data_IF_567759329583
#
_entry.id   IF_567759329583
#
_cell.length_a   1.000
_cell.length_b   1.000
_cell.length_c   1.000
_cell.angle_alpha   90.00
_cell.angle_beta   90.00
_cell.angle_gamma   90.00
#
_symmetry.space_group_name_H-M   'P 1'
#
loop_
_entity.id
_entity.type
_entity.pdbx_description
1 polymer ?
#
# COMPACT_ATOMS: atom_id res chain seq x y z
N UNK A 1 3.69 -14.67 -1.86
CA UNK A 1 2.59 -13.62 -2.07
C UNK A 1 3.50 -12.25 -1.53
N UNK A 2 3.97 -12.12 0.22
CA UNK A 2 4.52 -10.88 0.65
C UNK A 2 5.63 -10.57 0.37
N UNK A 3 6.63 -11.50 0.00
CA UNK A 3 7.78 -11.94 -0.50
C UNK A 3 8.17 -11.11 -2.19
N UNK A 4 6.77 -11.50 -2.81
CA UNK A 4 6.81 -11.00 -4.31
C UNK A 4 6.67 -9.93 -4.25
N UNK A 5 5.66 -8.97 -3.89
CA UNK A 5 5.08 -7.87 -3.64
C UNK A 5 6.43 -7.35 -3.34
N UNK A 6 7.39 -7.43 -2.21
CA UNK A 6 8.31 -6.36 -1.76
C UNK A 6 9.58 -6.50 -3.05
N UNK A 7 9.87 -7.56 -3.08
CA UNK A 7 10.83 -7.82 -4.88
C UNK A 7 10.18 -7.02 -5.99
N UNK A 8 8.66 -7.04 -6.44
CA UNK A 8 8.24 -6.27 -6.95
C UNK A 8 8.35 -4.94 -7.23
N UNK A 9 8.19 -4.33 -6.00
CA UNK A 9 8.26 -2.59 -5.69
C UNK A 9 10.14 -2.17 -6.40
N UNK A 10 11.13 -2.99 -6.26
CA UNK A 10 12.52 -2.26 -5.73
C UNK A 10 12.98 -2.58 -7.72
N UNK A 11 12.02 -3.32 -8.78
CA UNK A 11 12.57 -3.55 -9.64
C UNK A 11 11.92 -2.94 -10.94
N UNK A 12 11.39 -1.52 -10.45
CA UNK A 12 10.49 -1.16 -11.56
C UNK A 12 10.50 0.19 -12.27
N UNK A 13 11.95 0.68 -12.62
CA UNK A 13 12.19 1.38 -13.19
C UNK A 13 13.61 1.25 -13.96
N UNK A 14 13.49 1.74 -15.59
CA UNK A 14 14.00 1.69 -16.41
C UNK A 14 14.64 2.67 -16.98
N UNK A 15 15.97 3.28 -16.64
CA UNK A 15 17.02 4.25 -17.14
C UNK A 15 16.87 4.50 -18.51
N UNK A 16 16.04 5.48 -19.01
CA UNK A 16 15.85 5.75 -20.67
C UNK A 16 16.75 6.90 -21.15
N UNK A 17 17.17 7.25 -22.34
CA UNK A 17 17.37 8.35 -22.90
C UNK A 17 16.09 9.58 -23.52
N UNK A 18 15.75 10.57 -22.66
CA UNK A 18 15.08 11.52 -23.30
C UNK A 18 15.14 12.37 -24.14
N UNK A 19 15.37 13.19 -25.51
CA UNK A 19 16.28 13.87 -25.97
C UNK A 19 15.16 14.91 -26.19
N UNK A 20 16.10 16.29 -25.97
CA UNK A 20 14.90 17.49 -26.16
C UNK A 20 15.60 18.13 -27.26
N UNK A 21 14.62 18.41 -28.03
CA UNK A 21 14.99 19.53 -29.04
C UNK A 21 14.41 20.86 -28.59
N UNK A 22 15.86 22.10 -28.97
CA UNK A 22 15.31 23.13 -29.40
C UNK A 22 15.44 23.79 -30.04
N UNK A 23 14.64 25.00 -31.04
CA UNK A 23 14.81 25.62 -32.12
C UNK A 23 14.22 26.92 -31.89
N UNK A 24 14.24 27.36 -32.52
CA UNK A 24 13.87 29.27 -32.61
C UNK A 24 12.93 29.27 -34.06
N UNK A 25 12.33 30.22 -34.63
CA UNK A 25 12.29 30.37 -35.47
C UNK A 25 12.04 32.10 -35.40
N UNK A 26 12.18 32.84 -36.65
CA UNK A 26 12.09 34.18 -36.47
C UNK A 26 11.53 34.74 -37.71
N UNK A 27 10.02 35.66 -37.77
CA UNK A 27 9.87 36.49 -38.57
C UNK A 27 9.63 37.86 -38.50
N UNK A 28 10.57 38.19 -39.76
CA UNK A 28 10.76 39.55 -39.71
C UNK A 28 9.64 40.65 -40.21
N UNK A 29 9.26 41.48 -40.09
CA UNK A 29 8.07 42.58 -40.02
C UNK A 29 8.15 42.83 -41.74
N UNK A 30 7.06 42.84 -42.10
CA UNK A 30 7.05 43.20 -43.78
C UNK A 30 6.80 44.69 -43.90
N UNK A 31 7.56 44.40 -45.28
CA UNK A 31 7.88 46.24 -45.64
C UNK A 31 6.30 46.61 -46.02
N UNK A 32 5.77 47.91 -45.91
CA UNK A 32 4.98 48.50 -45.71
C UNK A 32 4.15 48.37 -46.92
N UNK A 33 2.91 47.95 -46.75
CA UNK A 33 1.97 47.90 -47.97
C UNK A 33 1.06 47.33 -48.13
N UNK A 34 0.48 46.10 -46.93
CA UNK A 34 -0.62 45.29 -46.34
C UNK A 34 -1.29 45.59 -45.55
N UNK A 35 -2.50 46.04 -45.07
CA UNK A 35 -2.92 46.80 -43.80
C UNK A 35 -2.58 45.13 -42.53
N UNK A 36 -1.93 45.35 -42.20
CA UNK A 36 -1.67 45.28 -40.64
C UNK A 36 0.15 45.25 -40.45
N UNK A 37 0.17 46.74 -39.82
CA UNK A 37 1.65 46.57 -38.58
C UNK A 37 2.15 45.25 -38.23
N UNK A 38 2.73 44.09 -38.78
CA UNK A 38 3.45 42.95 -38.41
C UNK A 38 4.69 43.59 -37.65
N UNK A 39 4.41 43.24 -36.51
CA UNK A 39 6.15 43.40 -35.18
C UNK A 39 7.20 42.43 -35.90
N UNK A 40 7.76 42.91 -36.06
CA UNK A 40 8.94 41.25 -35.88
C UNK A 40 8.68 40.32 -34.88
N UNK A 41 9.00 39.45 -34.81
CA UNK A 41 9.08 38.18 -33.76
C UNK A 41 9.77 36.82 -33.78
N UNK A 42 9.60 36.85 -32.60
CA UNK A 42 10.46 35.24 -32.61
C UNK A 42 9.55 34.27 -32.03
N UNK A 43 9.92 33.05 -32.26
CA UNK A 43 9.12 31.97 -31.38
C UNK A 43 9.96 31.07 -31.12
N UNK A 44 10.41 30.61 -29.82
CA UNK A 44 10.92 29.49 -28.85
C UNK A 44 10.16 28.17 -28.59
N UNK A 45 10.44 27.09 -29.61
CA UNK A 45 10.06 25.91 -29.70
C UNK A 45 11.19 24.59 -28.67
N UNK A 46 10.25 24.06 -27.51
CA UNK A 46 10.62 23.19 -26.68
C UNK A 46 9.86 21.88 -26.75
N UNK A 47 10.76 20.59 -27.72
CA UNK A 47 9.92 19.62 -27.37
C UNK A 47 10.87 18.28 -27.37
N UNK A 48 10.26 17.42 -26.90
CA UNK A 48 11.21 16.09 -26.63
C UNK A 48 10.43 14.82 -27.07
N UNK A 49 11.09 13.77 -26.87
CA UNK A 49 11.10 12.54 -27.43
C UNK A 49 11.87 11.31 -26.84
N UNK A 50 11.12 10.43 -25.89
CA UNK A 50 11.92 9.69 -25.61
C UNK A 50 12.81 8.49 -26.83
N UNK A 51 13.78 8.05 -26.37
CA UNK A 51 15.07 7.48 -27.44
C UNK A 51 14.00 6.10 -27.37
N UNK A 52 13.16 5.30 -27.55
CA UNK A 52 12.93 4.28 -27.58
C UNK A 52 12.75 3.52 -29.08
N UNK A 53 12.80 1.84 -29.23
CA UNK A 53 12.77 1.28 -29.73
C UNK A 53 11.31 1.14 -30.91
N UNK A 54 10.90 1.08 -32.00
CA UNK A 54 9.74 1.44 -32.56
C UNK A 54 8.25 0.13 -32.34
N UNK A 55 7.25 0.54 -31.34
CA UNK A 55 6.06 0.02 -31.68
C UNK A 55 5.52 0.17 -30.10
N UNK A 56 6.58 0.91 -29.08
CA UNK A 56 6.27 0.53 -27.84
C UNK A 56 5.16 2.51 -27.44
N UNK A 57 4.43 2.33 -26.17
CA UNK A 57 3.57 4.10 -26.30
C UNK A 57 4.55 4.87 -25.91
N UNK A 58 3.88 5.96 -26.90
CA UNK A 58 4.78 6.92 -27.07
C UNK A 58 4.10 7.95 -25.78
N UNK A 59 5.00 8.18 -24.30
CA UNK A 59 4.87 8.62 -23.33
C UNK A 59 5.26 10.48 -23.93
N UNK A 60 4.53 11.30 -23.57
CA UNK A 60 4.58 12.65 -23.81
C UNK A 60 5.25 13.21 -23.17
N UNK A 61 6.20 14.43 -23.72
CA UNK A 61 7.45 15.38 -23.52
C UNK A 61 7.01 15.77 -22.02
N UNK A 62 5.70 16.50 -21.66
CA UNK A 62 5.67 17.08 -20.79
C UNK A 62 5.89 15.96 -19.49
N UNK A 63 5.48 14.84 -19.59
CA UNK A 63 4.92 13.56 -18.35
C UNK A 63 6.31 13.40 -17.61
N UNK A 64 7.40 13.88 -18.34
CA UNK A 64 8.74 13.85 -17.11
C UNK A 64 8.67 15.00 -16.36
N UNK A 65 8.36 16.09 -16.53
CA UNK A 65 8.53 17.42 -15.44
C UNK A 65 6.95 17.44 -15.00
N UNK A 66 7.95 17.76 -13.85
CA UNK A 66 7.14 18.58 -12.84
C UNK A 66 6.90 19.94 -12.83
N UNK A 67 8.00 21.06 -13.20
CA UNK A 67 7.56 21.95 -13.63
C UNK A 67 8.82 22.70 -14.89
N UNK A 68 8.41 23.59 -15.95
CA UNK A 68 9.89 24.00 -17.17
C UNK A 68 9.30 25.62 -16.84
N UNK A 69 10.70 26.29 -16.28
CA UNK A 69 10.84 27.33 -16.45
C UNK A 69 11.63 28.02 -17.38
N UNK A 70 11.29 29.29 -18.31
CA UNK A 70 12.27 29.53 -19.78
C UNK A 70 12.80 31.21 -19.02
N UNK A 71 13.61 31.53 -18.38
CA UNK A 71 14.10 32.74 -18.04
C UNK A 71 14.50 33.76 -19.39
N UNK A 72 14.05 34.81 -20.03
CA UNK A 72 14.70 35.61 -20.69
C UNK A 72 15.92 36.57 -20.44
N UNK A 73 16.22 37.29 -21.12
CA UNK A 73 17.04 38.44 -20.66
C UNK A 73 16.53 39.07 -20.17
N UNK A 74 16.34 40.00 -18.62
CA UNK A 74 15.80 40.60 -17.78
C UNK A 74 16.11 42.08 -17.98
N UNK A 75 16.92 42.00 -18.80
CA UNK A 75 17.19 43.98 -19.24
C UNK A 75 15.97 44.10 -20.33
N UNK A 76 15.97 43.13 -21.31
CA UNK A 76 15.40 43.19 -22.66
C UNK A 76 13.78 43.15 -21.61
N UNK A 77 13.49 42.58 -21.46
CA UNK A 77 11.97 41.95 -21.26
C UNK A 77 11.02 42.71 -20.04
N UNK A 78 12.44 43.32 -18.62
CA UNK A 78 11.71 43.62 -17.56
C UNK A 78 11.76 42.51 -16.79
N UNK A 79 11.31 42.86 -15.72
CA UNK A 79 10.80 41.92 -14.18
C UNK A 79 9.56 41.47 -14.38
N UNK A 80 8.75 41.75 -14.97
CA UNK A 80 7.48 40.93 -15.26
C UNK A 80 7.22 40.39 -16.11
N UNK A 81 8.13 40.01 -17.70
CA UNK A 81 7.53 39.39 -18.88
C UNK A 81 8.73 38.50 -19.41
N UNK A 82 10.02 38.79 -18.23
CA UNK A 82 11.12 37.96 -18.81
C UNK A 82 11.13 36.34 -18.58
N UNK A 83 10.21 36.06 -17.75
CA UNK A 83 9.85 34.40 -17.13
C UNK A 83 8.65 34.32 -17.47
N UNK A 84 8.73 32.58 -18.43
CA UNK A 84 7.19 32.04 -18.18
C UNK A 84 7.71 30.79 -17.84
N UNK A 85 6.64 30.12 -16.92
CA UNK A 85 6.62 29.26 -16.41
C UNK A 85 5.37 28.31 -16.39
N UNK A 86 5.80 27.02 -16.35
CA UNK A 86 4.76 25.75 -16.79
C UNK A 86 4.71 25.27 -15.43
N UNK A 87 3.89 24.75 -14.65
CA UNK A 87 3.85 23.71 -13.41
C UNK A 87 2.33 22.61 -13.76
N UNK A 88 3.09 21.53 -13.87
CA UNK A 88 1.91 20.84 -13.72
C UNK A 88 1.23 20.61 -12.61
N UNK A 89 -0.31 20.52 -12.67
CA UNK A 89 -1.42 20.11 -11.89
C UNK A 89 -2.00 18.66 -12.39
N UNK A 90 -2.63 18.40 -11.15
CA UNK A 90 -3.58 17.07 -11.74
C UNK A 90 -4.45 17.03 -12.87
N UNK A 91 -4.92 18.32 -13.42
CA UNK A 91 -5.83 18.57 -14.71
C UNK A 91 -4.87 18.90 -15.50
N UNK A 92 -3.96 19.20 -16.07
CA UNK A 92 -3.10 19.33 -16.88
C UNK A 92 -3.20 18.50 -17.88
N UNK A 93 -2.86 18.42 -18.94
CA UNK A 93 -3.05 17.60 -20.68
C UNK A 93 -1.61 17.67 -20.86
N UNK A 94 -1.54 16.11 -20.89
CA UNK A 94 0.14 16.29 -21.68
C UNK A 94 0.44 16.42 -22.87
N UNK A 95 1.32 17.40 -23.38
CA UNK A 95 2.06 17.83 -24.42
C UNK A 95 3.09 17.59 -25.02
N UNK A 96 3.62 17.50 -25.96
CA UNK A 96 4.88 17.09 -26.87
C UNK A 96 5.99 17.72 -26.73
N UNK A 97 5.92 18.92 -26.30
CA UNK A 97 6.48 20.71 -26.61
C UNK A 97 5.49 21.87 -25.91
N UNK A 98 6.51 22.93 -26.00
CA UNK A 98 5.87 24.31 -25.42
C UNK A 98 6.53 25.06 -26.35
N UNK A 99 5.71 26.25 -26.85
CA UNK A 99 5.97 27.45 -27.55
C UNK A 99 5.67 28.10 -26.99
N UNK A 100 6.68 29.08 -27.02
CA UNK A 100 6.79 30.65 -26.19
C UNK A 100 7.15 31.91 -27.53
N UNK A 101 6.00 32.72 -27.81
CA UNK A 101 5.84 33.41 -28.92
C UNK A 101 6.38 35.19 -28.26
N UNK A 102 7.34 35.79 -28.61
CA UNK A 102 7.59 37.20 -28.20
C UNK A 102 7.68 38.35 -29.21
N UNK A 103 7.18 39.30 -29.51
CA UNK A 103 8.05 40.46 -30.49
C UNK A 103 9.81 41.04 -30.14
N UNK A 104 10.44 41.17 -31.20
CA UNK A 104 11.95 41.11 -30.99
C UNK A 104 12.69 40.87 -31.93
N UNK A 105 13.64 42.21 -32.13
CA UNK A 105 14.34 42.46 -33.72
C UNK A 105 15.80 41.73 -32.99
N UNK A 106 16.41 41.73 -32.07
CA UNK A 106 17.42 41.51 -31.30
C UNK A 106 17.77 39.94 -30.53
N UNK A 107 18.93 39.40 -30.48
CA UNK A 107 19.28 38.20 -30.15
C UNK A 107 18.87 38.21 -28.39
N UNK A 108 18.15 37.59 -28.19
CA UNK A 108 17.56 36.87 -26.91
C UNK A 108 18.57 35.72 -26.08
N UNK A 109 19.22 35.93 -24.91
CA UNK A 109 19.69 35.06 -24.15
C UNK A 109 18.41 33.92 -23.53
N UNK A 110 18.16 33.03 -23.38
CA UNK A 110 17.59 32.26 -22.66
C UNK A 110 17.54 31.06 -21.79
N UNK A 111 17.94 31.26 -20.39
CA UNK A 111 17.75 29.74 -19.65
C UNK A 111 16.63 28.89 -19.31
N UNK A 112 16.67 27.45 -20.14
CA UNK A 112 15.82 26.90 -19.33
C UNK A 112 15.60 25.90 -18.58
N UNK A 113 14.91 25.94 -17.40
CA UNK A 113 15.17 24.93 -16.03
C UNK A 113 13.99 23.84 -16.17
N UNK A 114 14.50 22.63 -15.79
CA UNK A 114 13.98 21.51 -16.53
C UNK A 114 13.50 21.28 -14.90
N UNK A 115 12.46 20.99 -13.76
CA UNK A 115 12.30 19.70 -13.07
C UNK A 115 12.09 19.01 -13.06
N UNK A 116 12.49 17.54 -13.20
CA UNK A 116 12.12 16.12 -13.58
C UNK A 116 11.07 16.18 -12.30
N UNK A 117 9.94 15.07 -13.03
CA UNK A 117 8.74 13.82 -11.69
C UNK A 117 9.45 13.24 -11.88
N UNK A 118 10.46 12.71 -10.38
CA UNK A 118 10.58 11.22 -10.14
C UNK A 118 9.57 10.83 -9.41
N UNK A 119 8.74 9.45 -9.62
CA UNK A 119 8.24 8.60 -9.10
C UNK A 119 8.72 7.64 -8.80
N UNK A 120 8.93 7.23 -7.31
CA UNK A 120 7.89 8.13 -6.12
C UNK A 120 9.60 9.21 -6.43
N UNK A 121 8.84 10.30 -5.19
CA UNK A 121 9.82 11.75 -5.27
C UNK A 121 11.14 11.46 -4.60
N UNK A 122 12.17 12.35 -5.60
CA UNK A 122 13.48 12.21 -4.77
C UNK A 122 13.66 13.68 -4.24
N UNK A 123 15.02 13.55 -3.35
CA UNK A 123 15.29 14.62 -2.56
C UNK A 123 16.99 14.71 -2.57
N UNK A 124 17.72 16.39 -3.26
CA UNK A 124 18.81 16.50 -2.48
C UNK A 124 19.42 16.40 -1.07
N UNK A 125 20.07 16.05 -0.72
CA UNK A 125 20.42 15.72 0.39
C UNK A 125 21.41 17.04 0.82
N UNK A 126 21.33 17.61 2.21
CA UNK A 126 22.29 18.67 2.36
C UNK A 126 23.80 18.25 2.34
N UNK A 127 24.66 18.73 1.77
CA UNK A 127 25.56 18.79 1.20
C UNK A 127 26.61 17.95 2.51
N UNK A 128 26.42 17.68 3.63
CA UNK A 128 27.18 17.09 4.56
C UNK A 128 26.74 15.92 4.64
N UNK A 129 25.48 15.84 4.91
CA UNK A 129 25.11 14.18 5.25
C UNK A 129 25.20 13.44 3.55
N UNK A 130 25.12 14.54 2.22
CA UNK A 130 25.16 13.93 1.19
C UNK A 130 26.03 13.04 1.31
N UNK A 131 27.39 13.76 1.69
CA UNK A 131 29.01 13.03 1.68
C UNK A 131 29.09 11.81 2.67
N UNK A 132 28.41 11.92 3.55
CA UNK A 132 28.15 11.15 4.60
C UNK A 132 28.05 9.57 4.19
N UNK A 133 26.69 9.79 3.70
CA UNK A 133 25.68 8.56 3.22
C UNK A 133 26.53 8.24 1.83
N UNK A 134 27.04 9.10 1.31
CA UNK A 134 27.52 8.86 -0.05
C UNK A 134 26.36 8.49 -1.19
N UNK A 135 25.31 9.90 -1.21
CA UNK A 135 24.16 9.83 -1.44
C UNK A 135 23.81 11.39 -1.98
N UNK A 136 23.57 11.89 -3.09
CA UNK A 136 23.61 13.45 -3.51
C UNK A 136 22.48 13.65 -3.81
N UNK A 137 21.36 12.70 -4.30
CA UNK A 137 19.99 12.66 -5.08
C UNK A 137 19.18 11.14 -4.40
N UNK A 138 18.14 11.42 -3.47
CA UNK A 138 17.45 9.38 -3.87
C UNK A 138 16.03 9.70 -3.18
N UNK A 139 15.33 8.72 -3.35
CA UNK A 139 13.98 8.47 -2.52
C UNK A 139 14.16 9.01 -1.00
N UNK A 140 13.00 8.89 -0.37
CA UNK A 140 13.15 9.27 1.03
C UNK A 140 13.39 8.00 1.67
N UNK A 141 13.04 6.91 1.53
CA UNK A 141 13.22 5.37 1.74
C UNK A 141 14.22 4.97 1.49
N UNK A 142 15.36 5.12 0.76
CA UNK A 142 16.78 5.11 0.24
C UNK A 142 17.35 5.47 0.83
N UNK A 143 17.00 6.76 1.42
CA UNK A 143 18.16 7.62 2.51
C UNK A 143 17.75 7.22 3.40
N UNK A 144 16.38 7.14 4.03
CA UNK A 144 16.16 6.32 5.03
C UNK A 144 17.14 5.25 5.82
N UNK A 145 17.21 4.13 4.41
CA UNK A 145 18.30 2.80 4.21
C UNK A 145 19.31 2.90 4.65
N UNK A 146 19.93 4.02 3.74
CA UNK A 146 21.36 4.50 3.75
C UNK A 146 21.40 4.99 5.34
N UNK A 147 20.79 5.55 5.98
CA UNK A 147 21.27 6.33 7.17
C UNK A 147 21.17 5.15 8.05
N UNK A 148 20.79 4.41 8.19
CA UNK A 148 20.24 3.06 9.01
C UNK A 148 21.48 2.18 8.95
N UNK A 149 21.41 2.34 7.62
CA UNK A 149 22.95 1.43 7.31
C UNK A 149 24.29 1.93 8.03
N UNK A 150 24.45 3.01 7.85
CA UNK A 150 25.32 3.89 8.81
C UNK A 150 25.38 3.97 9.87
N UNK A 151 24.28 3.73 10.79
CA UNK A 151 23.88 3.76 12.16
C UNK A 151 24.50 2.26 12.48
N UNK A 152 24.09 1.28 11.70
CA UNK A 152 24.51 -0.29 12.27
C UNK A 152 26.00 -0.40 12.30
N UNK A 153 26.86 -0.08 10.59
CA UNK A 153 27.83 0.12 10.70
C UNK A 153 28.83 0.42 11.51
N UNK A 154 28.39 1.97 11.87
CA UNK A 154 29.35 3.09 13.17
C UNK A 154 28.37 2.30 14.41
N UNK A 155 28.13 1.59 14.92
CA UNK A 155 27.63 0.92 16.29
C UNK A 155 26.81 1.59 16.98
N UNK A 156 25.97 2.98 16.02
CA UNK A 156 25.31 4.36 16.80
C UNK A 156 23.92 3.86 17.73
N UNK A 157 23.62 2.53 17.48
CA UNK A 157 22.36 2.02 18.20
C UNK A 157 22.55 1.82 19.58
N UNK A 158 22.01 2.77 20.76
CA UNK A 158 22.47 2.30 22.08
C UNK A 158 22.18 1.23 22.50
N UNK A 159 23.06 0.08 23.09
CA UNK A 159 23.50 -1.06 23.90
C UNK A 159 22.07 -1.69 25.13
N UNK A 160 21.65 -0.76 25.54
CA UNK A 160 20.43 -0.75 26.81
C UNK A 160 19.19 -0.39 25.88
N UNK A 161 18.81 0.82 25.58
CA UNK A 161 18.17 1.54 24.65
C UNK A 161 17.89 1.74 23.62
N UNK A 162 17.38 0.53 23.02
CA UNK A 162 17.68 0.42 21.47
C UNK A 162 16.91 1.33 20.41
N UNK A 163 16.12 2.03 21.49
CA UNK A 163 15.19 3.20 20.56
C UNK A 163 15.84 4.47 20.25
N UNK A 164 16.86 4.69 20.58
CA UNK A 164 17.77 5.61 20.66
C UNK A 164 19.37 5.79 20.15
N UNK A 165 19.94 6.71 19.71
CA UNK A 165 21.03 6.51 18.59
C UNK A 165 21.99 7.80 19.49
N UNK A 166 23.45 7.15 19.55
CA UNK A 166 23.86 7.83 20.29
C UNK A 166 24.79 8.92 18.93
N UNK A 167 24.59 10.04 18.52
CA UNK A 167 25.25 10.46 17.42
C UNK A 167 26.98 10.72 17.86
N UNK A 168 27.75 10.10 16.74
CA UNK A 168 28.83 10.69 16.40
C UNK A 168 29.72 11.97 16.10
N UNK A 169 30.64 12.31 16.24
CA UNK A 169 31.27 13.54 16.00
C UNK A 169 30.32 14.03 14.80
N UNK A 170 30.27 13.71 13.46
CA UNK A 170 29.36 13.46 12.12
C UNK A 170 28.06 14.24 12.52
N UNK A 171 27.07 13.18 12.95
CA UNK A 171 25.81 13.23 13.27
C UNK A 171 25.31 14.41 14.36
N UNK A 172 26.40 14.45 15.37
CA UNK A 172 26.19 15.76 15.99
C UNK A 172 26.41 16.99 15.55
N UNK A 173 27.08 17.31 14.45
CA UNK A 173 27.43 18.34 13.91
C UNK A 173 26.03 18.79 12.62
N UNK A 174 25.48 17.59 12.42
CA UNK A 174 24.46 17.15 11.16
C UNK A 174 23.14 17.79 11.75
N UNK A 175 23.05 17.32 12.90
CA UNK A 175 21.56 17.08 13.27
C UNK A 175 21.51 17.64 14.79
N UNK A 176 22.24 18.47 15.24
CA UNK A 176 22.64 19.54 15.96
C UNK A 176 22.26 19.31 17.57
N UNK A 177 22.51 17.63 17.67
CA UNK A 177 22.49 16.65 18.79
C UNK A 177 23.31 15.63 19.30
N UNK A 178 23.66 15.35 20.38
CA UNK A 178 24.19 14.20 20.93
C UNK A 178 23.65 12.87 21.17
N UNK A 179 22.13 13.18 21.22
CA UNK A 179 21.71 11.64 20.87
C UNK A 179 20.23 11.87 20.67
N UNK A 180 19.42 11.36 19.81
CA UNK A 180 18.04 11.19 19.12
C UNK A 180 17.30 9.99 19.58
N UNK A 181 16.00 9.76 19.30
CA UNK A 181 15.14 8.25 19.06
C UNK A 181 15.52 8.63 17.67
N UNK A 182 15.16 7.22 17.25
CA UNK A 182 14.51 6.45 15.68
C UNK A 182 13.48 7.42 15.52
N UNK A 183 12.29 7.21 15.90
CA UNK A 183 11.62 8.04 15.59
C UNK A 183 11.31 9.81 15.89
N UNK A 184 12.07 10.82 15.91
CA UNK A 184 12.94 12.23 15.33
C UNK A 184 13.69 11.69 14.27
N UNK A 185 13.65 10.95 13.67
CA UNK A 185 15.11 10.97 12.48
C UNK A 185 13.88 11.58 11.09
N UNK A 186 13.18 11.29 10.98
CA UNK A 186 11.83 11.81 9.82
C UNK A 186 11.91 13.00 9.80
N UNK A 187 11.49 13.73 10.78
CA UNK A 187 11.44 14.88 11.88
C UNK A 187 12.79 16.06 11.26
N UNK A 188 13.86 15.57 11.72
CA UNK A 188 14.97 16.16 11.90
C UNK A 188 15.72 16.21 10.05
N UNK A 189 15.70 15.28 9.08
CA UNK A 189 15.92 14.88 8.28
C UNK A 189 15.24 15.69 7.42
N UNK A 190 13.88 16.14 7.28
CA UNK A 190 12.88 17.06 6.95
C UNK A 190 13.94 18.07 6.64
N UNK A 191 14.30 19.04 7.01
CA UNK A 191 15.29 20.00 7.35
C UNK A 191 16.46 19.94 6.80
N UNK A 192 16.88 18.93 6.22
CA UNK A 192 18.05 18.11 5.23
C UNK A 192 17.49 17.68 3.92
N UNK A 193 16.44 17.70 3.71
CA UNK A 193 16.11 17.49 2.62
C UNK A 193 15.53 18.67 1.82
N UNK A 194 16.11 18.80 0.22
CA UNK A 194 15.57 19.87 -0.33
C UNK A 194 15.07 19.41 -2.06
N UNK A 195 14.44 19.81 -2.89
CA UNK A 195 14.12 19.58 -4.06
C UNK A 195 15.48 19.43 -4.76
N UNK A 196 15.27 18.47 -5.58
CA UNK A 196 16.83 18.19 -6.61
C UNK A 196 16.32 19.51 -8.10
N UNK A 197 17.94 19.78 -7.83
CA UNK A 197 18.52 20.95 -8.68
C UNK A 197 17.74 20.75 -10.26
N UNK A 198 17.01 21.96 -11.12
CA UNK A 198 16.58 21.64 -12.07
C UNK A 198 17.59 21.36 -13.16
N UNK A 199 17.14 20.75 -14.00
CA UNK A 199 18.39 20.35 -15.19
C UNK A 199 18.35 22.06 -16.02
N UNK A 200 19.73 22.44 -16.19
CA UNK A 200 19.44 24.19 -16.79
C UNK A 200 20.28 23.87 -18.12
N UNK A 201 19.71 24.25 -18.92
CA UNK A 201 20.29 24.66 -20.60
C UNK A 201 20.11 26.33 -20.89
N UNK A 202 21.36 26.59 -21.38
CA UNK A 202 21.30 27.89 -21.54
C UNK A 202 21.25 28.02 -23.44
N UNK A 203 20.57 28.73 -23.21
CA UNK A 203 20.44 29.07 -24.97
C UNK A 203 20.14 30.35 -25.60
N UNK A 204 20.81 30.77 -26.91
CA UNK A 204 20.34 31.54 -27.73
C UNK A 204 19.85 31.35 -28.84
N UNK A 205 18.32 31.92 -28.74
CA UNK A 205 17.26 32.55 -29.72
C UNK A 205 18.65 33.66 -30.39
N UNK A 206 18.50 33.36 -31.91
CA UNK A 206 19.12 33.99 -32.90
C UNK A 206 18.09 34.60 -33.94
N UNK A 207 17.70 35.98 -33.78
CA UNK A 207 16.70 36.67 -35.55
C UNK A 207 17.69 36.58 -36.72
N UNK A 208 18.97 35.86 -36.87
CA UNK A 208 19.35 35.67 -37.88
C UNK A 208 18.69 34.63 -39.22
N UNK A 209 18.50 35.04 -40.05
CA UNK A 209 17.45 34.00 -40.95
C UNK A 209 18.15 32.83 -41.80
N UNK A 210 19.51 32.83 -41.86
CA UNK A 210 20.26 31.59 -41.76
C UNK A 210 20.16 30.53 -40.77
N UNK A 211 20.10 31.26 -39.62
CA UNK A 211 20.08 30.15 -38.38
C UNK A 211 18.72 29.18 -37.73
N UNK A 212 17.96 30.02 -38.32
CA UNK A 212 16.26 29.48 -38.05
C UNK A 212 15.95 28.00 -38.08
N UNK A 213 17.15 27.01 -38.39
CA UNK A 213 16.81 25.49 -38.73
C UNK A 213 17.68 24.83 -38.46
N UNK A 214 18.24 25.32 -36.91
CA UNK A 214 19.22 24.93 -35.73
C UNK A 214 18.30 24.53 -35.00
N UNK A 215 18.48 23.17 -34.62
CA UNK A 215 18.03 22.54 -33.64
C UNK A 215 19.06 22.10 -32.56
N UNK A 216 18.80 22.51 -31.30
CA UNK A 216 19.72 21.96 -30.61
C UNK A 216 19.13 20.74 -30.00
N UNK A 217 20.21 19.45 -29.79
CA UNK A 217 19.59 18.32 -29.04
C UNK A 217 20.65 17.82 -27.67
N UNK A 218 20.23 17.78 -26.57
CA UNK A 218 20.29 17.19 -25.58
C UNK A 218 19.70 16.44 -24.84
N UNK A 219 20.31 14.83 -24.30
CA UNK A 219 20.07 13.60 -24.13
C UNK A 219 20.20 14.12 -22.45
N UNK A 220 18.97 13.51 -22.07
CA UNK A 220 19.39 13.53 -20.77
C UNK A 220 18.21 12.21 -20.17
N UNK A 221 18.86 11.41 -18.98
CA UNK A 221 18.53 10.08 -18.85
C UNK A 221 17.32 10.72 -17.98
N UNK A 222 16.13 9.77 -18.28
CA UNK A 222 14.91 9.47 -17.17
C UNK A 222 14.37 7.93 -16.64
N UNK A 223 13.57 8.11 -16.09
CA UNK A 223 13.34 6.86 -15.21
C UNK A 223 11.70 6.58 -15.93
N UNK A 224 11.85 5.31 -15.77
CA UNK A 224 10.28 5.01 -17.19
C UNK A 224 10.10 3.47 -16.49
N UNK A 225 8.70 3.41 -16.39
CA UNK A 225 7.97 2.40 -15.53
C UNK A 225 8.29 0.88 -15.91
N UNK A 226 8.98 -0.30 -15.93
CA UNK A 226 9.21 -1.18 -16.71
C UNK A 226 8.25 -1.52 -17.65
N UNK A 227 7.49 -2.06 -18.51
CA UNK A 227 6.66 -2.39 -19.26
C UNK A 227 6.32 -4.06 -18.58
N UNK A 228 6.77 -4.62 -18.29
CA UNK A 228 6.49 -6.14 -17.29
C UNK A 228 5.99 -5.62 -16.48
N UNK A 229 5.83 -4.17 -15.41
CA UNK A 229 4.71 -3.95 -14.30
C UNK A 229 3.33 -3.84 -14.86
N UNK A 230 2.90 -4.01 -15.96
CA UNK A 230 1.53 -3.83 -16.42
C UNK A 230 1.25 -5.42 -16.41
N UNK A 231 2.03 -5.80 -17.00
CA UNK A 231 1.62 -7.64 -16.92
C UNK A 231 2.05 -8.28 -15.83
N UNK A 232 2.59 -7.72 -14.80
CA UNK A 232 2.64 -8.51 -13.27
C UNK A 232 2.01 -8.21 -12.92
N UNK A 233 1.62 -7.09 -12.43
CA UNK A 233 0.16 -6.55 -12.15
C UNK A 233 -0.99 -6.99 -12.57
N UNK A 234 -1.48 -7.41 -14.18
CA UNK A 234 -1.98 -8.38 -14.34
C UNK A 234 -2.49 -9.45 -13.81
N UNK A 235 -1.14 -10.30 -13.65
CA UNK A 235 -1.01 -11.63 -12.99
C UNK A 235 -1.07 -11.62 -11.17
N UNK A 236 -1.39 -10.67 -10.86
CA UNK A 236 -0.90 -10.54 -9.17
C UNK A 236 -2.38 -10.21 -9.01
N UNK A 237 -3.81 -9.70 -10.10
CA UNK A 237 -4.78 -9.26 -10.10
C UNK A 237 -5.68 -10.04 -10.40
N UNK A 238 -4.81 -11.12 -11.51
CA UNK A 238 -5.94 -12.08 -12.20
C UNK A 238 -6.05 -13.31 -10.84
N UNK A 239 -7.50 -13.20 -10.67
CA UNK A 239 -8.30 -13.86 -9.41
C UNK A 239 -8.81 -15.04 -10.31
N UNK A 240 -8.59 -14.90 -11.69
CA UNK A 240 -9.14 -16.34 -12.54
C UNK A 240 -10.04 -17.11 -11.85
N UNK A 241 -8.64 -18.12 -11.06
CA UNK A 241 -8.94 -19.31 -10.77
C UNK A 241 -9.60 -19.70 -8.91
N UNK A 242 -9.17 -18.67 -8.71
CA UNK A 242 -9.84 -18.08 -7.34
C UNK A 242 -11.69 -18.91 -7.14
N UNK A 243 -12.85 -18.80 -7.72
CA UNK A 243 -13.73 -19.25 -8.26
C UNK A 243 -13.85 -20.81 -7.89
N UNK A 244 -13.07 -21.27 -9.05
CA UNK A 244 -13.11 -22.68 -9.87
C UNK A 244 -12.59 -23.22 -8.40
N UNK A 245 -11.34 -22.88 -7.82
CA UNK A 245 -10.65 -23.42 -6.71
C UNK A 245 -11.63 -23.80 -5.62
N UNK A 246 -12.44 -22.76 -5.07
CA UNK A 246 -13.82 -22.58 -4.20
C UNK A 246 -14.64 -23.37 -4.05
N UNK A 247 -14.65 -23.82 -5.55
CA UNK A 247 -16.28 -24.62 -5.60
C UNK A 247 -15.88 -26.02 -5.46
N UNK A 248 -14.28 -26.62 -6.35
CA UNK A 248 -13.30 -27.80 -5.84
C UNK A 248 -13.28 -28.40 -3.99
N UNK A 249 -13.08 -27.01 -3.33
CA UNK A 249 -13.42 -26.97 -2.03
C UNK A 249 -14.45 -27.39 -1.29
N UNK A 250 -16.07 -26.77 -1.98
CA UNK A 250 -16.77 -27.32 -1.26
C UNK A 250 -17.07 -28.54 -1.34
N UNK A 251 -17.04 -29.33 -2.87
CA UNK A 251 -16.93 -30.31 -3.71
C UNK A 251 -16.09 -31.50 -2.87
N UNK A 252 -15.21 -31.24 -2.35
CA UNK A 252 -13.98 -31.61 -1.16
C UNK A 252 -14.79 -31.83 -0.01
N UNK A 253 -15.21 -31.23 0.67
CA UNK A 253 -15.90 -30.74 1.76
C UNK A 253 -17.59 -31.83 1.63
N UNK A 254 -18.28 -31.88 0.40
CA UNK A 254 -19.28 -32.74 0.55
C UNK A 254 -18.87 -33.69 0.67
N UNK A 255 -17.78 -34.33 -0.36
CA UNK A 255 -17.21 -35.82 -0.47
C UNK A 255 -16.86 -36.11 0.91
N UNK A 256 -16.00 -35.71 1.61
CA UNK A 256 -15.52 -36.20 2.56
C UNK A 256 -16.78 -36.42 4.18
N UNK A 257 -17.81 -35.43 3.76
CA UNK A 257 -18.92 -35.40 4.78
C UNK A 257 -19.79 -36.76 4.48
N UNK A 258 -19.72 -37.46 2.97
CA UNK A 258 -20.71 -38.42 2.46
C UNK A 258 -19.83 -39.65 2.65
N UNK A 259 -18.07 -39.52 3.02
CA UNK A 259 -17.63 -40.83 3.57
C UNK A 259 -17.48 -40.78 4.80
N UNK A 260 -18.12 -40.00 5.54
CA UNK A 260 -18.09 -40.22 6.95
C UNK A 260 -19.45 -40.92 7.48
N UNK A 261 -20.41 -40.17 6.75
CA UNK A 261 -21.92 -40.98 6.44
C UNK A 261 -21.70 -42.63 6.02
N UNK A 262 -21.21 -42.74 5.08
CA UNK A 262 -21.05 -44.27 4.77
C UNK A 262 -20.53 -45.10 5.58
N UNK A 263 -18.97 -44.86 6.25
CA UNK A 263 -17.86 -44.97 7.17
C UNK A 263 -18.98 -45.79 8.76
N UNK A 264 -20.19 -44.44 8.92
CA UNK A 264 -20.89 -45.03 10.47
C UNK A 264 -21.55 -45.97 9.72
N UNK A 265 -22.46 -45.91 8.20
CA UNK A 265 -23.28 -46.99 8.29
C UNK A 265 -22.85 -48.28 8.26
N UNK A 266 -22.06 -48.54 7.78
CA UNK A 266 -20.89 -49.59 7.39
C UNK A 266 -20.19 -50.25 8.80
N UNK A 267 -19.58 -49.30 9.56
CA UNK A 267 -19.15 -49.67 10.76
C UNK A 267 -20.45 -50.34 11.58
N UNK A 268 -21.93 -49.35 11.46
CA UNK A 268 -23.00 -50.11 12.55
C UNK A 268 -23.40 -51.09 11.72
N UNK A 269 -23.29 -51.99 10.41
CA UNK A 269 -23.55 -52.77 9.95
C UNK A 269 -22.69 -53.75 10.25
N UNK A 270 -21.22 -53.50 10.65
CA UNK A 270 -20.24 -54.25 10.75
C UNK A 270 -20.67 -55.20 12.01
N UNK A 271 -21.12 -53.76 13.27
CA UNK A 271 -20.94 -53.97 14.43
C UNK A 271 -22.50 -55.39 14.94
N UNK A 272 -23.48 -55.15 14.08
CA UNK A 272 -24.54 -55.83 13.78
C UNK A 272 -24.23 -57.32 13.35
N UNK A 273 -23.30 -57.65 11.99
CA UNK A 273 -22.82 -58.65 11.91
C UNK A 273 -21.98 -59.81 12.83
N UNK A 274 -21.42 -58.80 13.59
CA UNK A 274 -20.05 -59.64 14.17
C UNK A 274 -20.62 -60.12 15.40
N UNK A 275 -21.62 -59.68 16.33
CA UNK A 275 -22.08 -59.58 17.55
C UNK A 275 -23.17 -59.26 17.52
N UNK A 276 -24.37 -59.34 16.98
CA UNK A 276 -26.19 -59.14 16.97
C UNK A 276 -26.65 -58.91 18.21
N UNK A 277 -26.32 -59.96 19.41
CA UNK A 277 -26.93 -60.43 20.56
C UNK A 277 -26.51 -59.02 21.46
N UNK A 278 -25.24 -58.93 21.48
CA UNK A 278 -24.90 -57.64 22.15
C UNK A 278 -25.17 -56.32 21.67
N UNK A 279 -24.52 -56.08 20.07
CA UNK A 279 -25.35 -55.39 19.71
C UNK A 279 -26.84 -54.39 19.46
N UNK A 280 -27.90 -55.37 19.57
CA UNK A 280 -29.13 -55.14 19.66
C UNK A 280 -29.30 -54.94 21.49
N UNK A 281 -28.64 -54.90 22.22
CA UNK A 281 -28.60 -54.24 23.73
C UNK A 281 -28.27 -53.77 24.01
N UNK A 282 -27.46 -53.39 22.99
CA UNK A 282 -26.37 -51.97 23.40
C UNK A 282 -27.49 -50.31 22.34
N UNK A 283 -27.58 -51.07 21.33
CA UNK A 283 -28.17 -50.15 20.40
C UNK A 283 -29.96 -49.58 21.26
N UNK A 284 -30.43 -50.58 21.81
CA UNK A 284 -31.55 -50.26 22.66
C UNK A 284 -31.52 -49.58 23.77
N UNK A 285 -30.21 -49.42 24.41
CA UNK A 285 -30.05 -48.71 25.77
C UNK A 285 -29.61 -47.23 25.14
N UNK A 286 -28.78 -46.85 23.99
CA UNK A 286 -28.41 -46.24 23.25
C UNK A 286 -29.93 -45.04 22.73
N UNK A 287 -30.90 -45.91 22.43
CA UNK A 287 -31.98 -45.70 21.71
C UNK A 287 -32.81 -44.62 23.00
N UNK A 288 -33.02 -45.85 23.93
CA UNK A 288 -33.78 -45.10 25.00
C UNK A 288 -33.29 -44.38 25.66
N UNK A 289 -31.67 -44.11 25.79
CA UNK A 289 -31.01 -42.84 26.23
C UNK A 289 -31.34 -41.43 25.23
N UNK A 290 -30.96 -41.73 24.32
CA UNK A 290 -31.38 -40.90 23.48
C UNK A 290 -32.81 -40.01 23.36
N UNK A 291 -33.26 -40.94 23.13
CA UNK A 291 -35.65 -40.44 23.40
C UNK A 291 -35.12 -39.81 25.01
N UNK A 292 -34.35 -40.03 25.84
CA UNK A 292 -35.20 -39.53 27.61
C UNK A 292 -34.17 -38.46 26.82
N UNK A 293 -33.15 -38.24 26.51
CA UNK A 293 -32.45 -36.27 26.32
C UNK A 293 -33.33 -35.95 25.56
N UNK A 294 -33.65 -36.37 24.24
CA UNK A 294 -34.68 -35.72 23.56
C UNK A 294 -35.85 -34.65 24.44
N UNK A 295 -36.48 -35.68 25.19
CA UNK A 295 -37.97 -35.53 25.47
C UNK A 295 -37.89 -34.86 26.84
N UNK A 296 -36.91 -35.13 27.46
CA UNK A 296 -36.30 -34.54 29.02
C UNK A 296 -36.62 -35.62 29.84
N UNK A 297 -37.30 -36.82 30.00
CA UNK A 297 -37.71 -37.60 30.57
C UNK A 297 -36.24 -38.35 31.70
N UNK A 298 -36.78 -37.92 33.07
CA UNK A 298 -35.78 -38.22 33.61
C UNK A 298 -36.18 -39.59 34.56
N UNK A 299 -35.06 -40.34 35.54
CA UNK A 299 -35.76 -41.71 35.92
C UNK A 299 -35.53 -42.79 35.19
N UNK A 300 -35.44 -44.17 35.63
CA UNK A 300 -35.86 -45.22 35.21
C UNK A 300 -36.98 -46.08 35.96
N UNK A 301 -38.61 -45.75 35.84
CA UNK A 301 -39.17 -46.56 36.00
C UNK A 301 -39.35 -48.03 36.48
N UNK A 302 -38.50 -48.07 35.52
CA UNK A 302 -38.02 -49.95 35.76
C UNK A 302 -36.99 -50.39 36.91
N UNK A 303 -36.37 -49.48 37.44
CA UNK A 303 -35.02 -49.84 38.37
C UNK A 303 -35.71 -49.12 39.79
N UNK A 304 -36.47 -47.82 39.58
CA UNK A 304 -37.35 -47.25 40.48
C UNK A 304 -38.45 -48.35 41.24
N UNK A 305 -38.53 -49.46 40.39
CA UNK A 305 -39.55 -50.69 41.04
C UNK A 305 -39.01 -51.28 42.02
N UNK A 306 -37.62 -51.32 41.92
CA UNK A 306 -36.48 -52.95 42.16
C UNK A 306 -36.24 -52.08 43.87
N UNK A 307 -36.55 -53.01 44.64
CA UNK A 307 -36.24 -52.92 46.23
C UNK A 307 -34.41 -52.58 45.98
N UNK A 308 -33.82 -52.70 45.18
CA UNK A 308 -32.11 -52.63 45.24
C UNK A 308 -32.16 -51.35 44.61
N UNK A 309 -33.09 -50.54 44.09
CA UNK A 309 -32.55 -49.10 44.15
C UNK A 309 -33.00 -48.45 45.42
N UNK A 310 -33.79 -48.71 46.06
CA UNK A 310 -33.89 -47.95 47.63
C UNK A 310 -32.97 -48.06 48.66
N UNK A 311 -32.07 -48.82 48.19
CA UNK A 311 -30.25 -49.67 49.19
C UNK A 311 -29.21 -48.69 49.09
N UNK A 312 -29.85 -47.90 48.22
CA UNK A 312 -28.68 -46.74 47.73
C UNK A 312 -28.27 -45.51 48.93
N UNK A 313 -26.98 -45.37 48.48
CA UNK A 313 -26.65 -44.01 49.98
C UNK A 313 -27.43 -42.72 49.89
N UNK A 314 -27.88 -42.35 49.05
CA UNK A 314 -29.05 -41.32 48.68
C UNK A 314 -30.05 -41.47 49.83
N UNK A 315 -30.32 -42.27 50.04
CA UNK A 315 -32.17 -42.83 50.40
C UNK A 315 -31.91 -42.19 51.99
N UNK A 316 -31.19 -42.19 52.88
CA UNK A 316 -31.16 -41.90 54.50
C UNK A 316 -31.44 -40.57 54.07
N UNK A 317 -30.61 -39.86 53.38
CA UNK A 317 -30.89 -38.59 53.12
C UNK A 317 -31.82 -38.18 52.75
N UNK A 318 -32.31 -38.99 51.70
CA UNK A 318 -33.83 -38.00 50.96
C UNK A 318 -35.07 -38.68 51.87
N UNK A 319 -35.00 -39.49 52.36
CA UNK A 319 -36.11 -39.93 53.48
C UNK A 319 -35.97 -38.87 54.57
N UNK A 320 -35.15 -38.27 55.01
CA UNK A 320 -34.77 -37.16 55.96
C UNK A 320 -35.29 -35.73 55.09
N UNK A 321 -35.14 -35.73 54.24
CA UNK A 321 -35.52 -34.09 53.28
C UNK A 321 -37.15 -34.27 53.20
N UNK A 322 -37.29 -35.50 52.73
CA UNK A 322 -39.01 -36.06 52.42
C UNK A 322 -39.37 -35.65 53.82
N UNK A 323 -39.40 -36.18 55.12
CA UNK A 323 -39.60 -35.90 56.23
C UNK A 323 -39.90 -34.74 56.59
N UNK A 324 -38.71 -33.70 56.82
CA UNK A 324 -38.50 -32.29 56.75
C UNK A 324 -39.98 -31.94 56.17
N UNK A 325 -39.78 -31.88 54.78
CA UNK A 325 -40.69 -31.29 54.19
C UNK A 325 -42.22 -31.20 54.49
N UNK A 326 -42.91 -32.61 54.52
CA UNK A 326 -44.15 -33.46 55.10
C UNK A 326 -44.08 -32.60 56.70
N UNK A 327 -43.50 -32.15 57.63
CA UNK A 327 -43.78 -32.05 58.74
C UNK A 327 -44.01 -30.36 58.12
N UNK A 328 -43.48 -29.39 57.70
CA UNK A 328 -43.55 -27.79 57.08
C UNK A 328 -44.80 -27.88 56.56
N UNK A 329 -45.03 -28.67 55.51
CA UNK A 329 -46.27 -28.98 55.28
C UNK A 329 -47.42 -28.64 55.95
N UNK A 330 -47.71 -30.14 56.53
CA UNK A 330 -48.30 -30.07 57.89
C UNK A 330 -48.47 -29.29 59.02
N UNK A 331 -47.52 -28.31 59.05
CA UNK A 331 -47.49 -27.22 59.90
C UNK A 331 -48.16 -25.85 59.10
N UNK A 332 -47.78 -26.09 57.87
CA UNK A 332 -48.09 -24.85 57.05
C UNK A 332 -49.79 -24.83 57.17
N UNK A 333 -50.24 -25.85 56.67
CA UNK A 333 -51.85 -26.37 56.42
C UNK A 333 -52.65 -26.28 57.92
N UNK A 334 -51.85 -26.65 58.85
CA UNK A 334 -52.33 -26.27 60.35
C UNK A 334 -52.38 -24.91 60.48
N UNK A 335 -51.42 -24.22 60.52
CA UNK A 335 -51.33 -22.47 60.32
C UNK A 335 -52.52 -21.76 60.49
N UNK A 336 -52.59 -22.57 58.19
CA UNK A 336 -53.83 -21.83 57.28
C UNK A 336 -55.20 -22.22 58.40
N UNK A 337 -55.54 -23.32 58.74
CA UNK A 337 -56.52 -23.51 59.23
C UNK A 337 -56.81 -22.90 60.90
N UNK A 338 -56.05 -22.66 61.81
CA UNK A 338 -55.77 -22.02 62.91
C UNK A 338 -55.66 -20.34 62.80
N UNK A 339 -55.89 -19.91 61.44
CA UNK A 339 -55.78 -18.91 60.95
C UNK A 339 -54.36 -18.00 61.94
N UNK A 340 -53.91 -18.55 62.21
CA UNK A 340 -52.50 -17.95 62.71
C UNK A 340 -51.49 -17.11 61.57
N UNK A 341 -51.74 -16.09 61.36
CA UNK A 341 -50.70 -15.85 60.52
C UNK A 341 -49.50 -15.58 61.55
N UNK A 342 -48.19 -16.17 61.74
CA UNK A 342 -47.02 -15.53 61.96
C UNK A 342 -46.79 -14.25 61.02
N UNK A 343 -46.43 -13.05 61.22
CA UNK A 343 -45.63 -12.21 61.05
C UNK A 343 -44.64 -12.04 61.01
#
# INVERSE_FOLDING_TARGET
YNQERDIVKDQQLQKRKLRIYISNTYTPSKPEGEEAEKVSSWELRVEGKLLEEPGKQKRKFSSFFKSLVIELDKELYGPDNHLVEWHRMPTTQETDGFQVKRPGDVNVKCTLLLMLDHQPPQYKLDPRLARLLGVHTQTRASIMQALWLYIKNNKLQDSHEKEYINCNRYFRQIFGCPRMRFSEIPMKLAGLLQHPDPIIINHIISVDPTDQKKTACYDIDVEVDDPLKGQMNSFLSSTTNQQEIAALEMKIHETIEYINQLKTERDFMLSFSNNPQEFIQDWLKSQSRDLKLMTDVTGNPEEERRTEFYQAPWVPEAVGRYIYSKVQQRRQELEQVLGIRLT
#
